data_IF_999811407592
#
_entry.id   IF_999811407592
#
_cell.length_a   1.000
_cell.length_b   1.000
_cell.length_c   1.000
_cell.angle_alpha   90.00
_cell.angle_beta   90.00
_cell.angle_gamma   90.00
#
_symmetry.space_group_name_H-M   'P 1'
#
loop_
_entity.id
_entity.type
_entity.pdbx_description
1 polymer ?
#
# COMPACT_ATOMS: atom_id res chain seq x y z
N UNK A 1 -23.63 -9.84 4.53
CA UNK A 1 -23.49 -8.36 3.39
C UNK A 1 -21.47 -8.27 4.16
N UNK A 2 -20.89 -9.13 3.79
CA UNK A 2 -19.19 -9.07 4.00
C UNK A 2 -18.25 -7.71 3.49
N UNK A 3 -18.30 -7.05 4.06
CA UNK A 3 -17.93 -6.19 4.00
C UNK A 3 -16.79 -6.37 4.31
N UNK A 4 -16.03 -6.86 2.78
CA UNK A 4 -14.51 -6.78 2.83
C UNK A 4 -13.73 -5.61 3.25
N UNK A 5 -13.28 -5.87 4.78
CA UNK A 5 -12.45 -4.36 4.73
C UNK A 5 -11.08 -4.16 3.98
N UNK A 6 -11.19 -3.99 2.66
CA UNK A 6 -10.18 -4.68 1.34
C UNK A 6 -9.94 -2.66 1.61
N UNK A 7 -9.03 -2.90 0.47
CA UNK A 7 -8.52 -1.54 -0.06
C UNK A 7 -9.58 -0.72 -0.34
N UNK A 8 -9.23 0.72 0.18
CA UNK A 8 -10.61 1.56 -0.36
C UNK A 8 -9.76 2.23 -1.56
N UNK A 9 -10.81 2.60 -2.43
CA UNK A 9 -10.01 3.16 -3.75
C UNK A 9 -9.02 4.35 -2.86
N UNK A 10 -9.56 5.06 -2.30
CA UNK A 10 -8.34 6.19 -1.71
C UNK A 10 -7.40 5.81 -1.47
N UNK A 11 -7.47 4.53 -0.57
CA UNK A 11 -6.34 3.66 0.05
C UNK A 11 -5.00 3.74 -0.98
N UNK A 12 -5.91 2.62 -2.07
CA UNK A 12 -4.98 2.17 -3.03
C UNK A 12 -4.66 3.66 -3.87
N UNK A 13 -5.13 4.43 -4.10
CA UNK A 13 -4.54 5.59 -4.81
C UNK A 13 -3.33 6.15 -4.20
N UNK A 14 -3.51 6.52 -3.18
CA UNK A 14 -2.52 6.82 -2.04
C UNK A 14 -1.14 6.41 -1.70
N UNK A 15 -1.67 4.98 -1.70
CA UNK A 15 -0.67 3.75 -2.33
C UNK A 15 0.34 3.64 -2.99
N UNK A 16 -0.52 4.21 -4.03
CA UNK A 16 0.07 3.74 -5.52
C UNK A 16 1.33 5.43 -6.12
N UNK A 17 0.55 6.31 -5.47
CA UNK A 17 1.42 7.80 -5.43
C UNK A 17 2.31 7.99 -4.71
N UNK A 18 2.29 7.22 -3.07
CA UNK A 18 3.54 7.13 -2.23
C UNK A 18 4.76 6.26 -3.23
N UNK A 19 4.45 4.90 -3.51
CA UNK A 19 5.19 3.84 -4.45
C UNK A 19 5.28 4.49 -5.80
N UNK A 20 4.95 5.05 -6.64
CA UNK A 20 5.79 6.09 -7.61
C UNK A 20 6.70 7.33 -7.21
N UNK A 21 6.10 7.74 -5.54
CA UNK A 21 7.14 8.87 -5.57
C UNK A 21 8.53 8.02 -4.54
N UNK A 22 8.72 6.47 -4.39
CA UNK A 22 9.73 5.91 -3.94
C UNK A 22 10.02 5.94 -2.43
N UNK A 23 8.93 6.03 -1.96
CA UNK A 23 8.66 6.10 -1.05
C UNK A 23 8.71 4.36 0.22
N UNK A 24 9.61 4.55 1.01
CA UNK A 24 9.46 3.28 1.68
C UNK A 24 8.36 2.42 2.53
N UNK A 25 8.35 1.07 2.11
CA UNK A 25 7.17 0.47 2.66
C UNK A 25 6.51 1.04 4.16
N UNK A 26 7.84 1.13 4.72
CA UNK A 26 7.53 1.15 6.09
C UNK A 26 7.05 2.95 6.70
N UNK A 27 7.22 3.84 5.64
CA UNK A 27 5.91 5.06 5.50
C UNK A 27 5.18 5.17 5.03
N UNK A 28 4.78 4.31 4.26
CA UNK A 28 3.11 3.76 3.98
C UNK A 28 2.29 3.14 5.09
N UNK A 29 3.02 2.46 5.73
CA UNK A 29 2.47 1.58 6.67
C UNK A 29 2.09 2.60 7.69
N UNK A 30 2.58 3.22 7.95
CA UNK A 30 2.45 4.43 9.18
C UNK A 30 1.40 5.56 8.08
N UNK A 31 1.69 6.11 7.18
CA UNK A 31 0.52 7.01 6.35
C UNK A 31 -0.90 6.07 5.99
N UNK A 32 -1.38 5.02 5.53
CA UNK A 32 -1.90 4.01 5.64
C UNK A 32 -2.39 3.51 7.10
N UNK A 33 -1.74 3.55 8.03
CA UNK A 33 -2.07 3.06 9.36
C UNK A 33 -2.17 1.15 8.97
N UNK A 34 -2.10 0.88 7.90
CA UNK A 34 -1.48 -0.67 7.86
C UNK A 34 -0.77 -1.34 7.75
N UNK A 35 -0.56 -2.54 8.49
CA UNK A 35 0.21 -3.47 8.56
C UNK A 35 1.15 -3.56 7.46
N UNK A 36 2.38 -3.27 7.13
CA UNK A 36 3.54 -3.72 6.01
C UNK A 36 3.33 -4.63 5.66
N UNK A 37 3.30 -5.88 5.80
CA UNK A 37 2.83 -7.17 5.28
C UNK A 37 1.67 -7.09 3.95
N UNK A 38 0.67 -6.30 4.57
CA UNK A 38 -0.52 -6.10 3.88
C UNK A 38 -0.25 -4.68 2.74
N UNK A 39 0.84 -3.70 3.02
CA UNK A 39 0.61 -2.78 2.46
C UNK A 39 1.88 -3.36 1.20
N UNK A 40 2.52 -4.27 1.35
CA UNK A 40 4.00 -5.31 0.67
C UNK A 40 2.67 -6.38 -0.54
N UNK A 41 1.72 -7.13 -0.04
CA UNK A 41 1.28 -7.65 -0.58
C UNK A 41 0.36 -6.68 -1.95
N UNK A 42 -0.32 -5.53 -1.42
CA UNK A 42 -0.79 -4.98 -2.32
C UNK A 42 -0.42 -4.31 -3.71
N UNK A 43 0.87 -3.58 -3.08
CA UNK A 43 1.76 -3.42 -3.96
C UNK A 43 2.39 -4.72 -4.87
N UNK A 44 2.57 -5.64 -4.79
CA UNK A 44 2.51 -6.58 -5.35
C UNK A 44 1.69 -7.17 -6.51
N UNK A 45 0.51 -6.96 -5.78
CA UNK A 45 -1.13 -7.37 -6.27
C UNK A 45 -0.85 -5.94 -7.86
N UNK A 46 -0.79 -4.95 -7.39
CA UNK A 46 -0.41 -3.84 -8.14
C UNK A 46 0.61 -3.80 -9.18
N UNK A 47 1.27 -4.98 -9.05
CA UNK A 47 2.97 -4.80 -9.69
C UNK A 47 3.82 -4.10 -9.69
N UNK A 48 3.64 -3.47 -8.70
CA UNK A 48 4.70 -2.19 -7.99
C UNK A 48 5.57 -2.97 -7.11
N UNK A 49 6.99 -2.31 -8.00
CA UNK A 49 7.87 -3.19 -6.81
C UNK A 49 8.48 -2.23 -5.40
N UNK A 50 8.07 -2.42 -4.75
CA UNK A 50 8.36 -1.59 -3.44
C UNK A 50 10.18 -1.00 -3.48
N UNK A 51 10.58 -0.31 -2.91
CA UNK A 51 12.11 -0.09 -2.96
C UNK A 51 12.29 -0.39 -1.49
N UNK A 52 12.76 -1.83 -1.71
CA UNK A 52 13.63 -2.19 -0.35
C UNK A 52 15.03 -2.00 -0.08
N UNK A 53 14.74 -0.75 0.16
CA UNK A 53 16.31 -0.46 1.05
C UNK A 53 16.64 -0.97 2.04
#
# INVERSE_FOLDING_TARGET
MDQQQGWTVEAVQKLTEMARERVPVAAMSLALKRPIEAVRAKLSELGITPVES
#
